data_IF_068951100965
#
_entry.id   IF_068951100965
#
_cell.length_a   1.000
_cell.length_b   1.000
_cell.length_c   1.000
_cell.angle_alpha   90.00
_cell.angle_beta   90.00
_cell.angle_gamma   90.00
#
_symmetry.space_group_name_H-M   'P 1'
#
loop_
_entity.id
_entity.type
_entity.pdbx_description
1 polymer ?
#
# COMPACT_ATOMS: atom_id res chain seq x y z
N UNK A 1 19.53 -31.81 56.75
CA UNK A 1 21.07 -32.07 56.41
C UNK A 1 21.61 -31.30 55.38
N UNK A 2 22.15 -30.28 55.67
CA UNK A 2 23.00 -29.69 56.56
C UNK A 2 24.38 -29.80 55.10
N UNK A 3 24.69 -28.91 54.22
CA UNK A 3 25.83 -27.93 54.97
C UNK A 3 25.89 -26.62 53.93
N UNK A 4 26.26 -25.28 54.73
CA UNK A 4 26.87 -23.93 54.74
C UNK A 4 27.87 -24.80 53.75
N UNK A 5 28.94 -24.05 53.24
CA UNK A 5 29.97 -23.11 53.77
C UNK A 5 30.72 -22.43 52.31
N UNK A 6 30.72 -20.97 52.60
CA UNK A 6 31.17 -20.02 51.64
C UNK A 6 32.83 -19.64 52.52
N UNK A 7 33.61 -18.65 53.01
CA UNK A 7 34.28 -18.36 51.68
C UNK A 7 35.82 -17.82 51.80
N UNK A 8 36.27 -17.39 50.85
CA UNK A 8 38.16 -16.80 51.35
C UNK A 8 38.95 -15.71 50.22
N UNK A 9 39.20 -14.89 50.68
CA UNK A 9 40.14 -13.76 50.52
C UNK A 9 41.45 -13.91 50.12
N UNK A 10 41.87 -13.48 49.36
CA UNK A 10 43.45 -12.32 49.33
C UNK A 10 43.94 -12.01 48.04
N UNK A 11 44.23 -10.83 48.04
CA UNK A 11 45.25 -10.24 47.66
C UNK A 11 46.38 -10.59 48.75
N UNK A 12 47.59 -9.60 48.64
CA UNK A 12 48.03 -8.69 48.30
C UNK A 12 49.93 -8.37 47.99
N UNK A 13 50.09 -7.60 48.08
CA UNK A 13 51.88 -7.10 48.12
C UNK A 13 52.56 -7.04 46.66
N UNK A 14 53.74 -6.30 46.17
CA UNK A 14 53.75 -4.97 46.33
C UNK A 14 55.04 -4.58 46.09
N UNK A 15 55.78 -3.31 46.13
CA UNK A 15 57.26 -3.00 46.87
C UNK A 15 57.65 -2.42 44.86
N UNK A 16 58.61 -1.57 44.61
CA UNK A 16 59.40 -0.84 45.45
C UNK A 16 60.24 0.35 44.60
N UNK A 17 60.61 1.80 44.68
CA UNK A 17 61.59 2.07 45.41
C UNK A 17 61.07 3.79 45.55
N UNK A 18 61.38 4.62 46.51
CA UNK A 18 62.44 5.01 47.14
C UNK A 18 62.38 6.70 46.15
N UNK A 19 62.79 7.87 46.84
CA UNK A 19 64.07 8.37 47.55
C UNK A 19 63.04 10.04 47.62
N UNK A 20 62.71 10.62 48.45
CA UNK A 20 63.62 11.44 49.92
C UNK A 20 64.65 12.22 49.40
N UNK A 21 64.08 13.45 49.28
CA UNK A 21 65.13 14.77 50.30
C UNK A 21 64.35 16.11 49.72
N UNK A 22 64.51 17.17 50.89
CA UNK A 22 64.72 18.31 51.09
C UNK A 22 64.26 19.06 50.34
N UNK A 23 63.45 20.47 51.42
CA UNK A 23 63.15 21.57 51.17
C UNK A 23 64.67 22.59 51.17
N UNK A 24 64.42 23.94 50.95
CA UNK A 24 63.66 25.29 50.11
C UNK A 24 64.83 26.43 50.14
N UNK A 25 64.33 27.60 49.20
CA UNK A 25 64.57 28.61 49.14
C UNK A 25 65.13 29.72 47.92
N UNK A 26 64.60 30.47 47.45
CA UNK A 26 65.01 31.40 46.53
C UNK A 26 65.56 31.04 45.03
N UNK A 27 64.89 31.73 43.91
CA UNK A 27 64.88 33.10 43.60
C UNK A 27 63.88 33.33 42.18
N UNK A 28 63.77 34.21 41.71
CA UNK A 28 63.06 35.12 41.53
C UNK A 28 62.75 35.12 39.92
N UNK A 29 62.12 35.38 39.27
CA UNK A 29 61.56 36.24 37.63
C UNK A 29 61.33 35.00 36.81
N UNK A 30 59.93 35.95 35.62
CA UNK A 30 59.97 35.80 34.29
C UNK A 30 58.90 35.50 33.79
N UNK A 31 57.64 35.81 33.24
CA UNK A 31 56.69 36.17 32.28
C UNK A 31 56.66 35.03 30.99
N UNK A 32 55.42 34.38 30.78
CA UNK A 32 55.11 34.90 29.53
C UNK A 32 53.74 33.97 29.09
N UNK A 33 52.38 34.71 28.72
CA UNK A 33 51.05 33.71 28.77
C UNK A 33 51.03 33.84 27.20
N UNK A 34 51.14 32.81 26.38
CA UNK A 34 50.84 33.03 24.67
C UNK A 34 49.50 32.61 24.79
N UNK A 35 48.79 34.04 23.88
CA UNK A 35 47.27 34.18 23.62
C UNK A 35 47.13 34.03 22.03
N UNK A 36 46.54 32.96 21.78
CA UNK A 36 46.44 32.38 20.09
C UNK A 36 45.16 33.62 19.31
N UNK A 37 46.17 33.92 18.23
CA UNK A 37 45.37 35.07 17.63
C UNK A 37 44.56 33.61 16.55
N UNK A 38 43.43 34.02 16.19
CA UNK A 38 42.69 33.59 15.29
C UNK A 38 42.59 34.50 14.19
N UNK A 39 42.50 33.48 12.78
CA UNK A 39 43.32 34.28 11.38
C UNK A 39 41.59 34.78 10.66
N UNK A 40 41.33 35.85 10.88
CA UNK A 40 39.58 36.51 10.13
C UNK A 40 39.34 36.20 9.53
N UNK A 41 40.40 35.59 8.11
CA UNK A 41 40.24 35.52 6.55
C UNK A 41 39.40 34.20 6.06
N UNK A 42 39.45 32.67 6.92
CA UNK A 42 39.06 32.12 6.65
C UNK A 42 37.37 31.61 7.27
N UNK A 43 36.97 32.90 8.42
CA UNK A 43 35.57 33.09 8.98
C UNK A 43 34.89 33.30 7.87
N UNK A 44 35.18 34.62 7.02
CA UNK A 44 33.96 34.82 6.07
C UNK A 44 33.77 34.03 4.87
N UNK A 45 34.46 33.01 4.85
CA UNK A 45 34.22 32.02 3.76
C UNK A 45 33.29 30.77 4.45
N UNK A 46 33.19 30.75 5.17
CA UNK A 46 32.66 29.11 6.29
C UNK A 46 31.60 30.17 6.28
N UNK A 47 30.95 31.26 6.81
CA UNK A 47 30.02 32.43 6.75
C UNK A 47 29.17 32.17 5.49
N UNK A 48 30.27 32.48 4.12
CA UNK A 48 29.09 31.94 3.27
C UNK A 48 28.52 30.98 2.92
N UNK A 49 29.33 30.04 3.11
CA UNK A 49 28.69 28.44 3.04
C UNK A 49 27.68 28.28 4.02
N UNK A 50 27.98 28.63 5.09
CA UNK A 50 26.87 28.46 6.11
C UNK A 50 25.73 29.32 5.93
N UNK A 51 25.28 30.15 5.28
CA UNK A 51 24.16 31.14 4.39
C UNK A 51 23.82 30.66 3.29
N UNK A 52 24.58 29.73 2.66
CA UNK A 52 24.25 29.22 1.47
C UNK A 52 23.39 27.83 1.82
N UNK A 53 23.89 26.82 2.61
CA UNK A 53 22.72 26.26 3.11
C UNK A 53 21.85 26.34 3.81
N UNK A 54 21.82 26.95 4.47
CA UNK A 54 20.95 28.18 5.03
C UNK A 54 19.64 28.52 4.16
N UNK A 55 19.79 28.76 3.14
CA UNK A 55 19.24 29.37 2.33
C UNK A 55 18.62 28.07 1.68
N UNK A 56 18.83 27.34 1.29
CA UNK A 56 18.39 25.25 0.88
C UNK A 56 17.50 24.91 1.90
N UNK A 57 17.99 25.26 3.34
CA UNK A 57 16.65 24.95 4.24
C UNK A 57 15.11 25.78 4.23
N UNK A 58 15.49 26.73 3.64
CA UNK A 58 14.07 27.71 3.92
C UNK A 58 13.40 27.08 2.16
N UNK A 59 13.56 26.19 1.60
CA UNK A 59 12.77 25.78 0.70
C UNK A 59 11.20 25.58 0.81
N UNK A 60 10.15 26.49 0.46
CA UNK A 60 8.84 26.45 0.85
C UNK A 60 8.41 25.10 0.43
N UNK A 61 7.88 24.32 1.68
CA UNK A 61 7.49 22.99 1.59
C UNK A 61 5.88 23.06 0.26
N UNK A 62 5.98 22.72 -0.95
CA UNK A 62 5.11 22.88 -1.56
C UNK A 62 3.86 21.77 -1.09
N UNK A 63 2.62 22.50 -0.66
CA UNK A 63 1.85 21.68 0.15
C UNK A 63 0.81 21.51 -0.67
N UNK A 64 1.84 19.95 -1.75
CA UNK A 64 0.48 19.77 -2.76
C UNK A 64 -1.07 19.33 -1.41
N UNK A 65 -2.00 20.04 -2.28
CA UNK A 65 -3.63 19.56 -1.72
C UNK A 65 -3.57 17.77 -2.13
N UNK A 66 -3.11 17.59 -1.37
CA UNK A 66 -3.37 15.78 -1.80
C UNK A 66 -4.56 15.53 -1.80
N UNK A 67 -5.35 15.77 -2.97
CA UNK A 67 -6.61 15.04 -2.26
C UNK A 67 -6.76 13.80 -2.02
N UNK A 68 -7.47 13.64 -1.20
CA UNK A 68 -8.22 12.28 -0.89
C UNK A 68 -8.12 10.95 -1.97
N UNK A 69 -7.17 10.00 -2.08
CA UNK A 69 -7.24 9.08 -3.32
C UNK A 69 -8.91 9.00 -3.69
N UNK A 70 -9.09 8.27 -4.79
CA UNK A 70 -10.23 8.03 -4.93
C UNK A 70 -10.49 6.06 -4.89
N UNK A 71 -11.75 6.22 -4.74
CA UNK A 71 -11.89 4.17 -4.21
C UNK A 71 -11.04 3.31 -5.74
N UNK A 72 -11.09 4.47 -6.95
CA UNK A 72 -10.44 3.75 -7.80
C UNK A 72 -9.21 3.30 -8.01
N UNK A 73 -8.48 4.54 -7.20
CA UNK A 73 -7.18 4.71 -7.08
C UNK A 73 -6.41 3.47 -6.08
N UNK A 74 -7.57 3.41 -4.75
CA UNK A 74 -7.15 2.36 -4.22
C UNK A 74 -7.52 1.04 -4.51
N UNK A 75 -7.91 0.65 -5.52
CA UNK A 75 -7.81 -0.50 -5.93
C UNK A 75 -6.80 -0.87 -7.08
N UNK A 76 -6.59 0.28 -7.52
CA UNK A 76 -5.20 0.07 -7.94
C UNK A 76 -3.60 0.18 -7.36
N UNK A 77 -3.80 0.81 -6.44
CA UNK A 77 -2.54 0.85 -5.10
C UNK A 77 -2.70 -0.80 -4.79
N UNK A 78 -3.91 -1.25 -4.54
CA UNK A 78 -3.89 -3.22 -4.73
C UNK A 78 -4.02 -3.78 -5.52
N UNK A 79 -3.50 -3.60 -6.24
CA UNK A 79 -3.05 -4.57 -8.01
C UNK A 79 -4.35 -4.84 -7.84
N UNK A 80 -5.64 -4.46 -8.04
CA UNK A 80 -7.03 -4.79 -8.97
C UNK A 80 -7.15 -3.29 -9.84
N UNK A 81 -7.98 -3.73 -10.64
CA UNK A 81 -8.50 -3.24 -11.94
C UNK A 81 -9.35 -2.00 -10.95
N UNK A 82 -9.39 -0.90 -12.09
CA UNK A 82 -10.25 0.53 -11.33
C UNK A 82 -12.15 0.10 -11.55
N UNK A 83 -11.84 -0.86 -13.16
CA UNK A 83 -13.20 -0.98 -13.31
C UNK A 83 -13.87 -1.93 -12.62
N UNK A 84 -13.77 -2.28 -11.59
CA UNK A 84 -14.10 -3.35 -10.42
C UNK A 84 -15.49 -2.66 -9.74
N UNK A 85 -15.43 -1.17 -9.69
CA UNK A 85 -16.65 -0.60 -9.15
C UNK A 85 -17.47 0.39 -10.18
N UNK A 86 -18.92 0.41 -10.36
CA UNK A 86 -19.17 0.94 -11.52
C UNK A 86 -19.07 2.46 -11.36
N UNK A 87 -19.79 3.83 -12.13
CA UNK A 87 -19.41 5.18 -11.83
C UNK A 87 -20.23 5.99 -11.16
N UNK A 88 -21.43 4.95 -9.87
CA UNK A 88 -22.14 5.39 -9.34
C UNK A 88 -21.88 5.62 -7.52
N UNK A 89 -20.35 5.84 -7.64
CA UNK A 89 -19.83 5.72 -6.57
C UNK A 89 -19.94 7.28 -6.07
N UNK A 90 -20.79 7.27 -4.96
CA UNK A 90 -21.06 8.55 -4.61
C UNK A 90 -20.02 8.89 -2.94
N UNK A 91 -19.65 8.16 -2.66
CA UNK A 91 -19.03 7.81 -1.18
C UNK A 91 -18.18 6.50 -0.99
N UNK A 92 -16.87 6.78 -0.19
CA UNK A 92 -16.42 4.88 0.54
C UNK A 92 -15.53 5.80 1.86
N UNK A 93 -15.10 4.57 2.40
CA UNK A 93 -14.31 4.84 3.52
C UNK A 93 -13.36 3.29 3.37
N UNK A 94 -12.32 3.45 3.84
CA UNK A 94 -10.70 2.40 3.56
C UNK A 94 -10.34 2.86 5.13
N UNK A 95 -9.90 1.78 5.50
CA UNK A 95 -9.27 1.53 6.65
C UNK A 95 -7.41 1.09 6.27
N UNK A 96 -6.65 1.79 6.45
CA UNK A 96 -5.33 1.05 6.13
C UNK A 96 -4.63 0.33 7.34
N UNK A 97 -5.15 0.31 8.43
CA UNK A 97 -4.74 -0.44 9.74
C UNK A 97 -5.33 -2.19 9.14
N UNK A 98 -6.63 -2.20 8.57
CA UNK A 98 -7.32 -3.72 8.96
C UNK A 98 -7.49 -4.29 7.10
N UNK A 99 -7.48 -3.28 6.61
CA UNK A 99 -7.61 -3.22 4.71
C UNK A 99 -9.17 -3.34 5.03
N UNK A 100 -10.26 -2.63 5.68
CA UNK A 100 -11.87 -2.99 5.28
C UNK A 100 -11.79 -1.73 4.34
N UNK A 101 -13.06 -1.88 3.22
CA UNK A 101 -13.47 -0.89 2.75
C UNK A 101 -15.09 -1.14 3.18
N UNK A 102 -15.66 0.64 2.74
CA UNK A 102 -17.29 0.13 2.83
C UNK A 102 -17.24 1.33 1.27
N UNK A 103 -18.03 0.60 0.61
CA UNK A 103 -18.06 1.84 -0.63
C UNK A 103 -20.01 1.91 -1.25
N UNK A 104 -20.44 3.37 -0.76
CA UNK A 104 -21.53 3.34 -0.71
C UNK A 104 -22.15 4.13 -2.50
N UNK A 105 -22.56 3.40 -3.21
CA UNK A 105 -23.07 4.25 -4.25
C UNK A 105 -24.18 4.93 -4.14
N UNK A 106 -25.08 5.90 -5.22
CA UNK A 106 -26.13 6.51 -5.66
C UNK A 106 -27.38 5.82 -5.31
N UNK A 107 -27.53 4.11 -6.24
CA UNK A 107 -28.77 3.32 -6.17
C UNK A 107 -27.81 2.20 -6.66
N UNK A 108 -28.90 0.87 -6.07
CA UNK A 108 -28.22 -0.01 -6.61
C UNK A 108 -28.41 -0.04 -8.34
N UNK A 109 -27.12 -0.97 -8.31
CA UNK A 109 -26.46 -0.70 -9.87
C UNK A 109 -26.38 -1.88 -10.59
N UNK A 110 -26.87 -1.92 -11.98
CA UNK A 110 -26.47 -2.90 -12.86
C UNK A 110 -25.80 -2.75 -13.99
N UNK A 111 -24.25 -3.41 -14.01
CA UNK A 111 -22.95 -3.52 -15.14
C UNK A 111 -23.44 -4.58 -15.81
N UNK A 112 -23.16 -4.78 -17.23
CA UNK A 112 -23.38 -5.92 -17.99
C UNK A 112 -21.63 -6.11 -18.86
N UNK A 113 -21.04 -7.58 -17.91
CA UNK A 113 -19.78 -8.06 -18.84
C UNK A 113 -20.22 -9.18 -19.17
N UNK A 114 -19.73 -9.93 -19.51
CA UNK A 114 -19.64 -11.39 -19.35
C UNK A 114 -21.07 -11.98 -18.77
N UNK A 115 -21.57 -11.38 -17.85
CA UNK A 115 -22.55 -11.86 -17.27
C UNK A 115 -22.86 -10.31 -17.06
N UNK A 116 -24.44 -10.35 -16.26
CA UNK A 116 -24.99 -9.26 -15.62
C UNK A 116 -24.58 -9.06 -14.16
N UNK A 117 -23.87 -8.22 -13.47
CA UNK A 117 -23.35 -8.22 -12.23
C UNK A 117 -24.56 -6.81 -11.70
N UNK A 118 -25.24 -7.21 -10.35
CA UNK A 118 -25.67 -6.22 -9.58
C UNK A 118 -24.53 -6.09 -8.38
N UNK A 119 -24.59 -4.37 -8.36
CA UNK A 119 -24.07 -4.04 -6.53
C UNK A 119 -25.30 -3.32 -6.37
N UNK A 120 -25.26 -3.43 -5.16
CA UNK A 120 -25.70 -2.90 -4.04
C UNK A 120 -25.56 -1.58 -3.62
N UNK A 121 -26.51 -0.89 -2.84
CA UNK A 121 -26.10 0.89 -2.53
C UNK A 121 -25.02 0.60 -1.50
N UNK A 122 -24.64 -0.46 -0.78
CA UNK A 122 -23.47 -0.59 0.14
C UNK A 122 -22.62 -1.61 0.21
N UNK A 123 -21.47 -1.60 -0.68
CA UNK A 123 -20.86 -2.73 -0.93
C UNK A 123 -19.26 -2.64 0.32
N UNK A 124 -19.50 -3.57 0.86
CA UNK A 124 -18.40 -4.15 1.81
C UNK A 124 -17.47 -5.04 1.52
N UNK A 125 -15.89 -4.98 1.86
CA UNK A 125 -15.11 -5.93 1.95
C UNK A 125 -13.70 -5.78 2.83
N UNK A 126 -12.86 -6.92 2.61
CA UNK A 126 -11.18 -6.32 2.67
C UNK A 126 -10.31 -6.72 1.70
N UNK A 127 -9.53 -5.59 1.26
CA UNK A 127 -8.45 -5.25 0.49
C UNK A 127 -7.69 -6.03 0.98
N UNK A 128 -6.37 -6.64 0.00
CA UNK A 128 -5.59 -7.39 0.10
C UNK A 128 -4.87 -7.19 -1.61
N UNK A 129 -3.60 -7.52 -1.30
CA UNK A 129 -2.81 -7.12 -2.49
C UNK A 129 -2.97 -8.53 -3.72
N UNK A 130 -3.66 -8.01 -4.70
CA UNK A 130 -4.45 -8.99 -5.80
C UNK A 130 -5.79 -9.27 -5.15
N UNK A 131 -6.61 -8.98 -3.98
CA UNK A 131 -7.44 -10.11 -4.02
C UNK A 131 -8.78 -8.56 -2.99
N UNK A 132 -9.38 -9.08 -2.99
CA UNK A 132 -11.17 -8.72 -1.79
C UNK A 132 -11.51 -9.60 -1.58
N UNK A 133 -11.46 -10.18 -0.29
CA UNK A 133 -12.34 -10.65 0.68
C UNK A 133 -13.14 -10.63 1.33
N UNK A 134 -14.25 -11.18 2.15
CA UNK A 134 -15.65 -11.13 2.61
C UNK A 134 -16.21 -9.76 2.02
N UNK A 135 -16.65 -10.43 0.36
CA UNK A 135 -16.88 -9.10 -0.08
C UNK A 135 -18.42 -9.21 0.39
N UNK A 136 -19.43 -8.44 0.30
CA UNK A 136 -20.62 -8.56 0.80
C UNK A 136 -21.45 -7.18 -0.35
N UNK A 137 -22.53 -7.17 -0.91
CA UNK A 137 -22.90 -6.19 -2.13
C UNK A 137 -23.09 -6.52 -3.44
N UNK A 138 -22.48 -7.86 -3.92
CA UNK A 138 -22.16 -7.64 -5.45
C UNK A 138 -22.34 -9.14 -5.41
N UNK A 139 -23.25 -9.31 -6.51
CA UNK A 139 -24.10 -10.20 -7.11
C UNK A 139 -23.67 -10.90 -8.54
N UNK A 140 -24.09 -11.99 -9.01
CA UNK A 140 -23.72 -12.36 -10.17
C UNK A 140 -25.19 -13.00 -10.57
N UNK A 141 -25.52 -12.99 -12.23
CA UNK A 141 -26.54 -13.81 -12.81
C UNK A 141 -26.23 -14.64 -13.27
N UNK A 142 -27.04 -15.78 -12.59
CA UNK A 142 -26.59 -17.14 -13.31
C UNK A 142 -27.95 -18.18 -13.55
N UNK A 143 -28.18 -19.07 -14.91
CA UNK A 143 -29.49 -19.99 -14.71
C UNK A 143 -30.66 -19.03 -14.11
N UNK A 144 -30.85 -17.83 -14.19
CA UNK A 144 -32.21 -16.85 -13.74
C UNK A 144 -31.78 -17.13 -11.97
N UNK A 145 -30.54 -16.94 -11.23
CA UNK A 145 -30.86 -17.03 -10.12
C UNK A 145 -29.52 -15.70 -9.76
N UNK A 146 -29.54 -15.34 -8.42
CA UNK A 146 -28.52 -13.95 -8.82
C UNK A 146 -27.88 -14.78 -6.86
N UNK A 147 -26.36 -15.14 -7.11
CA UNK A 147 -25.36 -15.49 -6.12
C UNK A 147 -24.33 -14.66 -5.90
N UNK A 148 -24.11 -14.24 -4.50
CA UNK A 148 -22.94 -13.57 -4.11
C UNK A 148 -21.59 -13.42 -4.51
N UNK A 149 -21.16 -12.71 -4.69
CA UNK A 149 -19.70 -12.84 -5.08
C UNK A 149 -18.85 -12.70 -3.94
N UNK A 150 -18.00 -13.40 -2.79
CA UNK A 150 -17.66 -13.64 -1.94
C UNK A 150 -16.01 -13.08 -1.79
N UNK A 151 -15.77 -13.19 -3.03
CA UNK A 151 -13.95 -12.66 -2.90
C UNK A 151 -13.89 -12.64 -4.51
N UNK A 152 -13.08 -11.43 -5.01
CA UNK A 152 -12.67 -11.32 -6.46
C UNK A 152 -11.12 -11.13 -5.83
N UNK A 153 -10.52 -11.84 -6.99
CA UNK A 153 -8.89 -11.78 -7.14
C UNK A 153 -8.39 -11.85 -8.42
N UNK A 154 -7.07 -11.55 -8.50
CA UNK A 154 -6.47 -11.34 -9.47
C UNK A 154 -4.99 -12.47 -9.60
N UNK A 155 -4.28 -13.13 -10.74
CA UNK A 155 -3.26 -13.99 -10.33
C UNK A 155 -2.31 -13.19 -10.06
N UNK A 156 -1.12 -13.71 -9.44
CA UNK A 156 0.25 -12.88 -9.00
C UNK A 156 1.05 -13.81 -9.34
N UNK A 157 2.12 -13.70 -10.66
CA UNK A 157 2.12 -12.21 -11.10
C UNK A 157 0.75 -11.81 -12.26
N UNK A 158 0.95 -10.86 -12.41
CA UNK A 158 -0.73 -10.54 -13.02
C UNK A 158 -0.49 -11.01 -14.82
N UNK A 159 -1.88 -12.07 -14.69
CA UNK A 159 -2.11 -12.32 -15.91
C UNK A 159 -3.62 -11.48 -16.75
N UNK A 160 -3.79 -12.10 -17.63
CA UNK A 160 -5.19 -11.49 -18.86
C UNK A 160 -6.22 -11.87 -17.97
N UNK A 161 -6.81 -12.51 -16.54
CA UNK A 161 -7.73 -12.74 -16.20
C UNK A 161 -7.67 -12.74 -14.48
N UNK A 162 -9.34 -12.86 -14.32
CA UNK A 162 -9.87 -12.24 -12.49
C UNK A 162 -10.78 -13.03 -12.74
N UNK A 163 -10.77 -13.37 -11.02
CA UNK A 163 -11.59 -14.68 -10.76
C UNK A 163 -12.78 -14.28 -9.49
N UNK A 164 -13.93 -14.53 -9.58
CA UNK A 164 -15.02 -13.93 -8.87
C UNK A 164 -15.16 -15.42 -8.13
N UNK A 165 -15.36 -15.38 -7.07
CA UNK A 165 -16.00 -16.66 -5.96
C UNK A 165 -17.03 -16.27 -6.03
N UNK A 166 -18.01 -17.30 -6.43
CA UNK A 166 -19.56 -17.50 -6.29
C UNK A 166 -20.01 -18.82 -5.31
N UNK A 167 -20.21 -18.68 -3.87
CA UNK A 167 -20.42 -19.48 -3.14
C UNK A 167 -18.80 -20.80 -2.93
N UNK A 168 -19.21 -21.50 -3.65
CA UNK A 168 -17.64 -22.91 -3.63
C UNK A 168 -17.17 -22.47 -5.06
N UNK A 169 -17.29 -22.08 -5.86
CA UNK A 169 -16.83 -21.86 -7.45
C UNK A 169 -16.58 -20.78 -7.66
N UNK A 170 -15.09 -20.61 -8.36
CA UNK A 170 -14.64 -19.62 -8.44
C UNK A 170 -14.69 -19.58 -10.61
N UNK A 171 -15.12 -18.67 -10.78
CA UNK A 171 -15.53 -17.95 -12.00
C UNK A 171 -14.53 -16.96 -12.46
N UNK A 172 -13.87 -17.78 -13.78
CA UNK A 172 -12.82 -17.12 -14.38
C UNK A 172 -13.32 -16.11 -15.40
N UNK A 173 -12.57 -14.74 -15.55
CA UNK A 173 -13.34 -13.68 -16.25
C UNK A 173 -12.11 -12.80 -16.80
N UNK A 174 -12.30 -12.78 -17.83
CA UNK A 174 -11.36 -11.75 -18.59
C UNK A 174 -11.27 -10.35 -17.95
N UNK A 175 -9.82 -10.23 -17.67
CA UNK A 175 -9.56 -8.96 -16.93
C UNK A 175 -9.90 -7.72 -17.85
N UNK A 176 -9.55 -7.86 -19.07
CA UNK A 176 -9.80 -6.71 -19.78
C UNK A 176 -11.12 -5.96 -20.07
N UNK A 177 -12.34 -6.81 -19.22
CA UNK A 177 -13.54 -6.22 -19.15
C UNK A 177 -13.49 -5.09 -18.13
N UNK A 178 -12.69 -5.36 -17.13
CA UNK A 178 -12.54 -4.38 -15.92
C UNK A 178 -11.43 -3.17 -15.50
N UNK A 179 -11.05 -3.31 -17.09
CA UNK A 179 -9.67 -1.62 -17.28
C UNK A 179 -10.15 -0.52 -17.00
N UNK A 180 -11.51 -0.72 -17.40
CA UNK A 180 -12.26 0.76 -17.65
C UNK A 180 -13.39 0.92 -16.64
N UNK A 181 -14.31 2.08 -16.00
CA UNK A 181 -15.06 1.77 -15.36
C UNK A 181 -16.40 2.24 -16.02
N UNK A 182 -17.43 1.40 -15.29
CA UNK A 182 -18.85 1.07 -16.03
C UNK A 182 -19.55 2.01 -15.44
N UNK A 183 -20.31 2.73 -16.73
CA UNK A 183 -21.61 3.38 -16.18
C UNK A 183 -22.70 2.81 -15.72
N UNK A 184 -23.42 3.10 -14.76
CA UNK A 184 -24.39 2.27 -13.66
C UNK A 184 -25.65 2.43 -14.80
N UNK A 185 -26.86 1.37 -14.92
CA UNK A 185 -28.02 1.25 -14.96
C UNK A 185 -29.21 1.19 -14.21
N UNK A 186 -30.13 1.44 -14.43
CA UNK A 186 -31.11 1.77 -13.40
C UNK A 186 -31.83 0.55 -13.38
N UNK A 187 -31.95 -0.04 -14.66
CA UNK A 187 -32.96 -1.07 -15.01
C UNK A 187 -32.08 -1.97 -16.09
N UNK A 188 -32.16 -3.35 -15.66
CA UNK A 188 -31.90 -4.52 -16.70
C UNK A 188 -33.41 -4.53 -17.35
N UNK A 189 -33.28 -3.17 -18.60
CA UNK A 189 -33.58 -3.23 -20.07
C UNK A 189 -33.88 -4.22 -20.54
N UNK A 190 -34.78 -4.41 -20.61
CA UNK A 190 -35.17 -5.66 -21.87
C UNK A 190 -34.33 -5.77 -23.24
N UNK A 191 -33.38 -5.53 -23.12
CA UNK A 191 -32.61 -5.42 -24.53
C UNK A 191 -31.81 -6.61 -24.38
N UNK A 192 -31.41 -7.25 -23.36
CA UNK A 192 -30.31 -8.35 -22.84
C UNK A 192 -30.73 -9.53 -23.51
N UNK A 193 -32.31 -9.73 -23.59
CA UNK A 193 -32.86 -11.03 -24.07
C UNK A 193 -32.55 -10.72 -25.56
N UNK A 194 -32.82 -9.84 -26.38
CA UNK A 194 -32.29 -9.86 -27.48
C UNK A 194 -30.73 -10.54 -27.62
N UNK A 195 -29.81 -10.05 -27.28
CA UNK A 195 -28.58 -10.56 -27.41
C UNK A 195 -28.40 -12.56 -27.04
N UNK A 196 -29.18 -13.11 -25.79
CA UNK A 196 -29.71 -14.13 -25.32
C UNK A 196 -30.20 -15.27 -26.69
N UNK A 197 -30.91 -14.40 -27.50
CA UNK A 197 -31.54 -15.07 -28.50
C UNK A 197 -30.63 -15.41 -29.68
N UNK A 198 -29.74 -14.45 -30.09
CA UNK A 198 -28.58 -14.43 -31.21
C UNK A 198 -27.59 -15.25 -30.69
N UNK A 199 -27.98 -16.93 -30.86
CA UNK A 199 -27.33 -17.59 -31.00
C UNK A 199 -26.09 -17.73 -31.66
N UNK A 200 -25.47 -18.05 -31.71
CA UNK A 200 -24.57 -17.97 -33.03
C UNK A 200 -24.47 -19.25 -34.12
N UNK A 201 -25.18 -18.77 -35.35
CA UNK A 201 -25.44 -19.88 -35.85
C UNK A 201 -24.62 -20.93 -36.22
N UNK A 202 -24.70 -22.11 -35.34
CA UNK A 202 -23.81 -23.07 -35.58
C UNK A 202 -23.93 -23.79 -37.36
N UNK A 203 -23.06 -23.86 -38.31
CA UNK A 203 -23.02 -24.33 -39.70
C UNK A 203 -22.64 -23.23 -40.55
N UNK A 204 -21.17 -22.98 -40.64
CA UNK A 204 -20.57 -22.74 -41.49
C UNK A 204 -18.92 -23.26 -41.40
N UNK A 205 -18.97 -24.31 -41.06
CA UNK A 205 -17.50 -25.04 -40.80
C UNK A 205 -17.82 -26.89 -41.30
N UNK A 206 -18.48 -27.13 -42.20
CA UNK A 206 -18.66 -28.12 -42.21
C UNK A 206 -18.78 -28.39 -44.05
N UNK A 207 -18.06 -27.67 -45.14
CA UNK A 207 -17.76 -27.51 -46.19
C UNK A 207 -16.33 -27.54 -46.48
N UNK A 208 -15.47 -27.89 -46.05
CA UNK A 208 -14.19 -28.66 -46.16
C UNK A 208 -13.26 -29.93 -46.22
N UNK A 209 -14.72 -31.10 -46.04
CA UNK A 209 -14.09 -32.32 -46.22
C UNK A 209 -15.37 -33.14 -46.75
N UNK A 210 -14.90 -32.97 -48.13
CA UNK A 210 -15.63 -33.57 -48.94
C UNK A 210 -16.08 -33.14 -50.45
N UNK A 211 -14.68 -33.09 -51.22
CA UNK A 211 -14.46 -33.29 -52.98
C UNK A 211 -13.13 -33.55 -53.21
N UNK A 212 -13.29 -34.66 -53.23
CA UNK A 212 -12.25 -34.87 -54.37
C UNK A 212 -10.43 -34.77 -54.60
#
# INVERSE_FOLDING_TARGET
MHNNIAPHNKAPKALSDKETNSLPWHFLSVQATETMAANAKTHLGLIHFLLFFLSILMIPSLSLSDSDPTVYEILSQFGLPTGLLPDSVVNYTFSSSDGRFVVYLANPCYVQFDYLVYYDKTITGKLSYGSITGLKGIQVQRFFLWLDVDEIRVDLPPSDSIYFQVGIINKKLDLGQFKTVHSCRDKVTGTCVKRFFELPTPVKEIEMLLTE
#
